data_IF_427366228366
#
_entry.id   IF_427366228366
#
_cell.length_a   1.000
_cell.length_b   1.000
_cell.length_c   1.000
_cell.angle_alpha   90.00
_cell.angle_beta   90.00
_cell.angle_gamma   90.00
#
_symmetry.space_group_name_H-M   'P 1'
#
loop_
_entity.id
_entity.type
_entity.pdbx_description
1 polymer ?
#
# COMPACT_ATOMS: atom_id res chain seq x y z
N UNK A 1 -8.97 -33.06 26.30
CA UNK A 1 -8.72 -31.45 25.89
C UNK A 1 -7.85 -30.82 27.12
N UNK A 2 -6.88 -31.35 26.95
CA UNK A 2 -5.44 -30.62 27.79
C UNK A 2 -5.51 -29.05 27.68
N UNK A 3 -5.59 -28.22 28.97
CA UNK A 3 -6.13 -26.91 28.93
C UNK A 3 -4.50 -25.77 29.08
N UNK A 4 -3.77 -25.00 27.95
CA UNK A 4 -2.88 -24.49 27.80
C UNK A 4 -2.83 -24.01 29.18
N UNK A 5 -2.00 -23.87 30.34
CA UNK A 5 -2.43 -22.51 30.92
C UNK A 5 -1.19 -21.40 30.67
N UNK A 6 -1.51 -20.32 30.64
CA UNK A 6 -0.76 -18.76 30.47
C UNK A 6 -0.54 -18.90 31.55
N UNK A 7 1.05 -18.48 32.21
CA UNK A 7 1.50 -18.23 33.49
C UNK A 7 2.27 -16.82 33.43
N UNK A 8 2.86 -15.53 32.76
CA UNK A 8 2.62 -14.64 32.44
C UNK A 8 3.37 -14.59 31.31
N UNK A 9 3.53 -12.64 30.74
CA UNK A 9 3.64 -12.64 30.02
C UNK A 9 4.87 -11.42 30.29
N UNK A 10 5.60 -11.41 29.08
CA UNK A 10 6.56 -10.39 29.14
C UNK A 10 7.46 -10.10 27.70
N UNK A 11 8.10 -8.66 27.86
CA UNK A 11 8.77 -8.11 26.68
C UNK A 11 10.27 -8.43 26.22
N UNK A 12 10.44 -8.90 25.38
CA UNK A 12 12.00 -9.20 24.76
C UNK A 12 12.92 -8.12 25.33
N UNK A 13 12.57 -6.44 24.97
CA UNK A 13 13.31 -5.31 25.02
C UNK A 13 14.08 -5.42 27.05
N UNK A 14 12.79 -6.08 27.46
CA UNK A 14 12.86 -5.65 28.98
C UNK A 14 14.30 -6.41 29.90
N UNK A 15 14.36 -8.16 28.74
CA UNK A 15 15.32 -8.68 28.69
C UNK A 15 16.17 -8.97 28.34
N UNK A 16 16.63 -8.23 27.28
CA UNK A 16 17.91 -7.94 26.99
C UNK A 16 18.64 -7.20 27.82
N UNK A 17 20.46 -7.72 27.46
CA UNK A 17 21.43 -7.27 28.66
C UNK A 17 21.25 -7.41 30.09
N UNK A 18 20.18 -8.42 30.32
CA UNK A 18 19.97 -8.65 31.73
C UNK A 18 21.06 -9.59 32.09
N UNK A 19 21.50 -9.75 33.25
CA UNK A 19 22.42 -10.98 33.52
C UNK A 19 21.85 -12.47 33.75
N UNK A 20 22.56 -13.35 33.29
CA UNK A 20 22.45 -14.80 33.73
C UNK A 20 23.12 -15.68 34.78
N UNK A 21 22.33 -15.74 35.64
CA UNK A 21 23.16 -16.64 36.82
C UNK A 21 22.74 -17.84 36.85
N UNK A 22 23.94 -18.57 37.32
CA UNK A 22 23.85 -19.93 37.50
C UNK A 22 23.45 -20.59 39.02
N UNK A 23 22.50 -21.91 39.22
CA UNK A 23 22.58 -22.18 40.23
C UNK A 23 23.17 -22.20 41.88
N UNK A 24 24.19 -21.14 41.29
CA UNK A 24 25.37 -21.10 42.70
C UNK A 24 25.28 -19.71 42.62
N UNK A 25 24.68 -19.16 42.04
CA UNK A 25 24.82 -17.20 41.57
C UNK A 25 25.83 -16.83 40.88
N UNK A 26 26.68 -17.74 40.48
CA UNK A 26 27.92 -17.23 39.46
C UNK A 26 26.84 -16.73 37.91
N UNK A 27 27.90 -15.48 37.65
CA UNK A 27 27.20 -14.62 36.84
C UNK A 27 27.87 -15.08 35.39
N UNK A 28 27.37 -15.79 34.33
CA UNK A 28 27.73 -16.52 33.25
C UNK A 28 27.85 -16.00 32.11
N UNK A 29 26.99 -14.73 31.93
CA UNK A 29 26.69 -13.56 30.98
C UNK A 29 25.34 -12.79 30.76
N UNK A 30 25.19 -12.11 29.86
CA UNK A 30 24.21 -11.54 29.49
C UNK A 30 23.24 -12.16 28.26
N UNK A 31 21.77 -12.01 28.57
CA UNK A 31 20.79 -11.95 27.58
C UNK A 31 20.90 -11.12 26.06
N UNK A 32 21.30 -12.08 25.09
CA UNK A 32 21.91 -11.24 24.06
C UNK A 32 20.53 -11.54 22.67
N UNK A 33 19.95 -12.68 22.97
CA UNK A 33 19.27 -12.87 21.64
C UNK A 33 18.36 -14.35 22.59
N UNK A 34 17.48 -14.81 21.78
CA UNK A 34 16.89 -16.16 21.91
C UNK A 34 16.38 -16.99 20.77
N UNK A 35 16.72 -17.92 20.16
CA UNK A 35 16.31 -18.44 19.48
C UNK A 35 15.12 -19.61 19.29
N UNK A 36 14.39 -19.03 18.13
CA UNK A 36 12.76 -20.09 18.04
C UNK A 36 12.89 -20.42 16.90
N UNK A 37 12.03 -21.62 17.62
CA UNK A 37 12.26 -22.49 16.26
C UNK A 37 10.25 -22.37 15.93
N UNK A 38 10.13 -22.28 14.96
CA UNK A 38 8.79 -22.07 13.78
C UNK A 38 8.03 -23.38 13.42
N UNK A 39 7.62 -23.80 14.88
CA UNK A 39 7.09 -25.60 14.33
C UNK A 39 5.92 -25.58 14.33
N UNK A 40 5.20 -24.96 14.69
CA UNK A 40 3.86 -24.78 15.07
C UNK A 40 3.47 -23.65 15.00
N UNK A 41 1.80 -23.42 15.11
CA UNK A 41 0.89 -22.19 15.60
C UNK A 41 1.56 -20.68 16.54
N UNK A 42 2.51 -21.57 17.38
CA UNK A 42 3.07 -20.91 18.39
C UNK A 42 4.54 -21.13 18.77
N UNK A 43 5.40 -20.26 17.72
CA UNK A 43 6.80 -20.45 17.78
C UNK A 43 6.93 -20.45 19.41
N UNK A 44 8.48 -20.98 19.48
CA UNK A 44 8.55 -21.21 20.26
C UNK A 44 10.24 -21.56 21.02
N UNK A 45 10.46 -20.82 22.30
CA UNK A 45 11.94 -20.21 22.43
C UNK A 45 12.77 -21.52 22.53
N UNK A 46 13.74 -22.02 21.88
CA UNK A 46 14.80 -23.32 22.27
C UNK A 46 15.77 -23.02 22.91
N UNK A 47 16.35 -21.70 23.02
CA UNK A 47 18.12 -21.27 23.49
C UNK A 47 18.15 -20.25 23.92
N UNK A 48 19.42 -19.35 24.71
CA UNK A 48 19.61 -18.19 24.82
C UNK A 48 20.90 -18.22 24.44
N UNK A 49 21.29 -16.93 23.66
CA UNK A 49 22.33 -16.95 23.50
C UNK A 49 22.82 -15.64 24.64
N UNK A 50 23.67 -16.06 25.35
CA UNK A 50 23.98 -15.23 26.52
C UNK A 50 25.58 -14.58 26.60
N UNK A 51 26.36 -15.03 25.44
CA UNK A 51 27.46 -14.12 25.11
C UNK A 51 28.04 -13.75 23.47
N UNK A 52 28.95 -12.77 23.16
CA UNK A 52 29.36 -12.12 22.13
C UNK A 52 30.80 -13.44 21.54
N UNK A 53 30.84 -14.16 20.37
CA UNK A 53 31.54 -14.49 19.62
C UNK A 53 31.51 -16.34 20.08
N UNK A 54 30.33 -16.61 20.69
CA UNK A 54 30.10 -17.98 21.07
C UNK A 54 29.05 -18.42 20.13
N UNK A 55 28.58 -19.16 19.23
CA UNK A 55 27.94 -20.07 18.54
C UNK A 55 26.89 -20.53 19.62
N UNK A 56 26.89 -21.45 20.46
CA UNK A 56 26.62 -22.33 21.54
C UNK A 56 25.52 -21.50 22.34
N UNK A 57 24.17 -21.97 22.60
CA UNK A 57 23.18 -21.73 23.06
C UNK A 57 23.23 -22.35 24.33
N UNK A 58 22.33 -21.69 25.39
CA UNK A 58 21.82 -22.25 26.97
C UNK A 58 20.42 -22.72 26.76
N UNK A 59 20.24 -24.07 26.42
CA UNK A 59 18.90 -24.55 26.61
C UNK A 59 17.95 -23.73 27.54
N UNK A 60 16.63 -23.86 26.81
CA UNK A 60 15.96 -23.10 27.51
C UNK A 60 15.26 -23.72 28.74
N UNK A 61 15.11 -24.86 28.71
CA UNK A 61 14.91 -25.73 29.56
C UNK A 61 15.55 -25.79 31.47
N UNK A 62 16.97 -25.06 31.09
CA UNK A 62 17.62 -25.02 32.28
C UNK A 62 16.62 -23.51 33.19
N UNK A 63 16.61 -23.02 32.16
CA UNK A 63 16.07 -21.50 33.21
C UNK A 63 14.64 -21.92 34.09
N UNK A 64 14.84 -21.85 35.51
CA UNK A 64 13.62 -21.82 36.24
C UNK A 64 12.72 -20.33 37.11
N UNK A 65 13.48 -19.14 36.44
CA UNK A 65 12.84 -18.00 36.58
C UNK A 65 13.41 -16.75 36.14
N UNK A 66 12.77 -15.81 35.71
CA UNK A 66 12.85 -14.60 34.88
C UNK A 66 12.42 -13.36 35.66
N UNK A 67 13.22 -12.75 36.05
CA UNK A 67 12.87 -11.28 36.79
C UNK A 67 13.17 -10.78 35.85
N UNK A 68 13.02 -9.24 36.33
CA UNK A 68 13.47 -7.75 36.55
C UNK A 68 14.82 -7.69 36.73
N UNK A 69 15.44 -8.43 37.40
CA UNK A 69 17.08 -8.71 38.03
C UNK A 69 17.55 -9.60 37.13
N UNK A 70 17.37 -10.85 36.37
CA UNK A 70 17.86 -11.49 35.35
C UNK A 70 17.16 -12.87 35.32
N UNK A 71 17.63 -13.45 34.47
CA UNK A 71 17.52 -14.72 34.28
C UNK A 71 18.35 -15.95 35.45
N UNK A 72 17.69 -16.91 35.76
CA UNK A 72 18.55 -18.23 36.87
C UNK A 72 18.17 -19.27 35.98
N UNK A 73 19.34 -20.03 36.35
CA UNK A 73 19.06 -21.40 35.96
C UNK A 73 19.41 -22.62 36.95
N UNK A 74 18.49 -23.56 36.90
CA UNK A 74 18.83 -24.87 37.60
C UNK A 74 19.72 -25.47 37.74
N UNK A 75 20.67 -25.26 36.61
CA UNK A 75 21.91 -26.09 36.91
C UNK A 75 22.85 -25.19 36.88
N UNK A 76 24.00 -25.64 37.18
CA UNK A 76 25.43 -25.19 37.50
C UNK A 76 25.85 -25.27 36.19
N UNK A 77 26.29 -23.79 35.94
CA UNK A 77 26.52 -23.68 34.49
C UNK A 77 27.91 -24.42 33.82
N UNK A 78 27.50 -25.13 32.34
CA UNK A 78 28.97 -26.14 31.72
C UNK A 78 28.82 -25.50 30.49
N UNK A 79 29.48 -25.03 29.68
CA UNK A 79 30.21 -25.05 28.18
C UNK A 79 29.63 -25.87 27.39
N UNK A 80 30.11 -26.87 28.03
CA UNK A 80 29.96 -28.40 27.14
C UNK A 80 28.77 -29.22 27.15
N UNK A 81 28.15 -28.47 27.85
CA UNK A 81 26.36 -28.47 27.65
C UNK A 81 25.70 -27.52 27.13
N UNK A 82 26.08 -26.85 26.33
CA UNK A 82 25.45 -25.70 25.34
C UNK A 82 25.27 -26.31 23.86
N UNK A 83 23.92 -26.07 23.24
CA UNK A 83 23.82 -26.30 22.15
C UNK A 83 23.95 -25.41 21.28
N UNK A 84 24.42 -25.78 19.76
CA UNK A 84 24.32 -24.90 18.76
C UNK A 84 22.92 -24.40 18.41
N UNK A 85 22.94 -23.57 17.51
CA UNK A 85 21.90 -23.32 16.64
C UNK A 85 22.14 -24.15 15.80
N UNK A 86 20.11 -24.66 15.71
CA UNK A 86 19.89 -25.51 14.12
C UNK A 86 19.33 -24.62 13.51
N UNK A 87 19.43 -25.18 12.54
CA UNK A 87 18.97 -24.50 10.72
C UNK A 87 17.51 -24.12 10.51
N UNK A 88 16.83 -25.42 11.61
CA UNK A 88 15.28 -24.58 11.51
C UNK A 88 14.92 -23.61 12.84
N UNK A 89 15.96 -22.99 13.45
CA UNK A 89 15.94 -22.18 14.53
C UNK A 89 16.66 -20.38 13.82
N UNK A 90 15.90 -19.28 14.66
CA UNK A 90 16.22 -17.92 13.97
C UNK A 90 15.92 -17.46 15.41
N UNK A 91 17.52 -15.92 15.06
CA UNK A 91 17.70 -15.39 16.22
C UNK A 91 16.51 -14.37 15.93
N UNK A 92 15.37 -14.42 17.33
CA UNK A 92 14.09 -13.29 17.46
C UNK A 92 14.82 -12.43 17.30
N UNK A 93 15.18 -11.63 18.14
CA UNK A 93 15.77 -10.04 18.34
C UNK A 93 16.22 -9.81 17.32
N UNK A 94 16.80 -10.68 16.49
CA UNK A 94 18.27 -10.00 14.76
C UNK A 94 16.48 -10.24 14.08
N UNK A 95 15.94 -11.40 13.79
CA UNK A 95 15.09 -11.11 13.07
C UNK A 95 13.51 -10.27 12.98
N UNK A 96 13.11 -10.45 14.14
CA UNK A 96 11.82 -9.08 14.39
C UNK A 96 12.05 -7.85 14.51
N UNK A 97 13.15 -7.46 15.95
CA UNK A 97 13.18 -5.91 16.54
C UNK A 97 13.36 -5.01 15.19
N UNK A 98 12.85 -3.78 15.30
CA UNK A 98 13.16 -3.13 14.00
C UNK A 98 13.07 -3.65 13.17
N UNK A 99 11.95 -4.60 12.48
CA UNK A 99 11.76 -4.96 10.91
C UNK A 99 10.48 -4.41 10.76
N UNK A 100 10.13 -4.11 9.69
CA UNK A 100 8.75 -3.70 9.23
C UNK A 100 8.17 -4.96 8.54
N UNK A 101 6.77 -4.96 9.12
CA UNK A 101 6.11 -5.84 8.90
C UNK A 101 4.35 -5.87 8.34
N UNK A 102 3.71 -6.25 8.18
CA UNK A 102 2.24 -5.63 7.48
C UNK A 102 1.52 -5.67 8.48
N UNK A 103 0.80 -5.15 8.86
CA UNK A 103 -0.08 -4.80 9.52
C UNK A 103 -1.81 -5.45 9.10
N UNK A 104 -1.95 -6.34 9.61
CA UNK A 104 -3.42 -7.42 8.21
C UNK A 104 -4.83 -6.17 9.35
N UNK A 105 -4.83 -5.67 10.08
CA UNK A 105 -6.08 -5.00 10.75
C UNK A 105 -5.99 -3.78 9.66
N UNK A 106 -4.80 -3.05 9.68
CA UNK A 106 -4.80 -1.66 9.58
C UNK A 106 -4.10 -1.35 7.80
N UNK A 107 -4.00 -2.72 7.49
CA UNK A 107 -3.96 -2.64 5.82
C UNK A 107 -2.29 -1.56 5.71
N UNK A 108 -1.51 -1.67 6.61
CA UNK A 108 -0.35 -0.57 6.43
C UNK A 108 1.02 -0.96 6.60
N UNK A 109 2.58 -1.04 6.57
CA UNK A 109 3.45 -1.56 6.68
C UNK A 109 3.89 -0.97 8.45
N UNK A 110 4.20 -1.60 9.19
CA UNK A 110 4.95 -1.18 10.75
C UNK A 110 5.90 -1.66 11.00
N UNK A 111 6.68 -1.09 11.97
CA UNK A 111 7.74 -1.43 12.38
C UNK A 111 7.66 -2.17 13.58
N UNK A 112 8.01 -3.33 14.40
CA UNK A 112 8.00 -4.25 15.22
C UNK A 112 9.14 -3.38 16.29
N UNK A 113 8.35 -2.27 17.37
CA UNK A 113 8.75 -1.92 18.16
C UNK A 113 9.34 -2.63 19.61
N UNK A 114 8.81 -3.87 19.62
CA UNK A 114 9.46 -5.01 20.86
C UNK A 114 8.44 -6.65 20.44
N UNK A 115 8.81 -7.14 20.78
CA UNK A 115 8.21 -8.56 20.97
C UNK A 115 7.78 -8.83 22.39
N UNK A 116 6.10 -9.54 22.48
CA UNK A 116 5.49 -9.88 23.55
C UNK A 116 5.78 -11.72 23.45
N UNK A 117 6.14 -12.03 24.63
CA UNK A 117 6.81 -13.66 24.71
C UNK A 117 5.50 -13.71 26.17
N UNK A 118 5.36 -14.93 26.39
CA UNK A 118 4.53 -15.84 27.51
C UNK A 118 4.90 -17.43 27.78
N UNK A 119 4.80 -17.24 29.27
CA UNK A 119 5.11 -18.53 29.69
C UNK A 119 3.92 -19.69 29.29
N UNK A 120 4.00 -21.15 28.87
CA UNK A 120 2.79 -21.64 28.82
C UNK A 120 3.17 -23.14 29.57
N UNK A 121 2.17 -23.80 30.21
CA UNK A 121 2.95 -24.95 30.64
C UNK A 121 1.72 -25.61 29.90
N UNK A 122 2.20 -27.08 29.92
CA UNK A 122 1.39 -27.81 28.91
C UNK A 122 1.69 -29.07 29.51
N UNK A 123 1.34 -30.04 29.64
CA UNK A 123 1.50 -31.69 30.35
C UNK A 123 2.53 -31.67 31.09
N UNK A 124 2.50 -31.11 32.20
CA UNK A 124 3.94 -30.56 33.13
C UNK A 124 5.39 -30.06 32.75
N UNK A 125 5.38 -29.90 31.25
CA UNK A 125 6.20 -28.90 30.97
C UNK A 125 5.88 -27.51 30.57
N UNK A 126 7.19 -26.12 31.00
CA UNK A 126 7.11 -24.79 30.72
C UNK A 126 8.02 -24.83 29.70
N UNK A 127 7.49 -24.02 28.53
CA UNK A 127 8.28 -23.06 27.01
C UNK A 127 8.07 -22.11 27.14
N UNK A 128 8.73 -21.22 26.53
CA UNK A 128 7.97 -19.57 26.08
C UNK A 128 7.84 -19.82 24.62
N UNK A 129 6.54 -18.72 24.47
CA UNK A 129 6.28 -18.62 23.14
C UNK A 129 6.14 -17.13 22.59
N UNK A 130 6.07 -17.33 21.70
CA UNK A 130 6.68 -16.34 20.87
C UNK A 130 4.35 -15.37 20.50
N UNK A 131 3.73 -14.46 21.26
CA UNK A 131 2.74 -14.35 21.14
C UNK A 131 2.62 -12.84 20.01
N UNK A 132 2.90 -12.13 20.11
CA UNK A 132 2.78 -11.07 19.42
C UNK A 132 3.68 -10.18 19.28
N UNK A 133 4.02 -8.97 18.55
CA UNK A 133 5.00 -8.11 18.23
C UNK A 133 4.09 -6.41 18.95
N UNK A 134 4.71 -5.87 18.92
CA UNK A 134 4.28 -4.59 19.68
C UNK A 134 5.01 -3.82 18.53
N UNK A 135 4.19 -2.84 17.96
CA UNK A 135 3.78 -1.78 17.01
C UNK A 135 3.69 -0.54 17.45
N UNK A 136 2.71 -0.14 18.32
CA UNK A 136 3.06 1.09 18.84
C UNK A 136 4.36 1.65 19.72
N UNK A 137 4.50 3.18 20.02
CA UNK A 137 5.22 3.84 19.96
C UNK A 137 5.68 3.64 21.56
N UNK A 138 4.89 3.02 22.72
CA UNK A 138 4.86 2.52 23.96
C UNK A 138 5.71 1.33 23.57
N UNK A 139 5.79 0.80 22.87
CA UNK A 139 6.89 -0.67 22.76
C UNK A 139 8.54 0.26 22.75
N UNK A 140 8.35 1.49 21.88
CA UNK A 140 9.72 2.28 21.03
C UNK A 140 10.30 2.43 23.08
N UNK A 141 9.51 3.42 23.82
CA UNK A 141 9.33 3.82 25.20
C UNK A 141 9.98 2.71 25.80
N UNK A 142 9.69 2.36 26.25
CA UNK A 142 9.88 0.42 26.79
C UNK A 142 11.21 0.08 26.41
N UNK A 143 11.50 0.35 25.42
CA UNK A 143 13.24 -0.03 25.15
C UNK A 143 14.16 1.15 25.55
N UNK A 144 14.11 2.53 25.22
CA UNK A 144 14.36 3.46 26.04
C UNK A 144 14.60 3.54 27.22
N UNK A 145 13.96 2.97 28.17
CA UNK A 145 13.71 2.93 29.48
C UNK A 145 12.66 3.85 30.30
N UNK A 146 11.99 4.88 29.47
CA UNK A 146 11.08 5.57 29.67
C UNK A 146 9.62 5.54 29.61
N UNK A 147 9.17 4.06 29.94
CA UNK A 147 7.38 3.67 29.43
C UNK A 147 6.72 4.90 30.45
N UNK A 148 7.06 5.05 31.38
CA UNK A 148 6.55 5.84 32.48
C UNK A 148 5.71 7.27 32.35
N UNK A 149 6.48 7.70 31.23
CA UNK A 149 6.30 8.94 30.56
C UNK A 149 4.62 8.44 30.09
N UNK A 150 4.20 7.54 29.10
CA UNK A 150 2.87 6.85 28.25
C UNK A 150 2.07 6.05 29.07
N UNK A 151 1.88 6.15 30.86
CA UNK A 151 1.44 5.45 31.20
C UNK A 151 -0.12 5.02 30.73
N UNK A 152 -0.79 6.23 29.58
CA UNK A 152 -2.20 6.62 29.60
C UNK A 152 -2.69 5.78 27.88
N UNK A 153 -1.11 5.37 26.95
CA UNK A 153 -1.14 4.95 25.41
C UNK A 153 -1.55 3.22 26.22
N UNK A 154 -2.53 2.98 25.20
CA UNK A 154 -2.46 1.84 24.89
C UNK A 154 -1.35 0.82 24.04
N UNK A 155 -1.28 -0.33 24.15
CA UNK A 155 -0.38 -0.76 23.48
C UNK A 155 -1.06 -1.39 22.17
N UNK A 156 -0.53 -1.56 20.99
CA UNK A 156 -0.85 -2.18 19.46
C UNK A 156 0.20 -2.96 19.03
N UNK A 157 -0.71 -4.32 18.99
CA UNK A 157 -0.37 -5.55 18.82
C UNK A 157 -0.49 -6.58 17.64
N UNK A 158 0.37 -6.83 16.78
CA UNK A 158 0.47 -7.86 16.09
C UNK A 158 0.28 -9.14 16.31
N UNK A 159 -0.85 -10.05 16.22
CA UNK A 159 -0.27 -11.12 16.98
C UNK A 159 0.15 -12.14 15.68
N UNK A 160 0.73 -13.26 16.59
CA UNK A 160 2.03 -13.99 15.76
C UNK A 160 1.32 -15.05 14.68
N UNK A 161 0.22 -15.72 14.51
CA UNK A 161 -0.51 -15.68 13.79
C UNK A 161 -0.45 -15.01 12.60
N UNK A 162 -0.18 -13.97 11.92
CA UNK A 162 0.02 -12.80 11.36
C UNK A 162 1.41 -12.38 10.72
N UNK A 163 2.02 -12.95 11.25
CA UNK A 163 4.26 -12.78 11.39
C UNK A 163 4.61 -14.47 10.78
N UNK A 164 4.68 -14.27 9.31
CA UNK A 164 5.49 -15.24 8.48
C UNK A 164 7.10 -14.80 8.59
N UNK A 165 7.72 -15.49 8.41
CA UNK A 165 9.47 -15.19 7.96
C UNK A 165 8.78 -15.22 6.62
N UNK A 166 9.76 -14.02 6.24
CA UNK A 166 9.89 -14.05 5.06
C UNK A 166 11.34 -14.85 4.70
N UNK A 167 11.08 -16.30 3.73
CA UNK A 167 11.95 -17.49 4.08
C UNK A 167 13.43 -16.17 3.09
N UNK A 168 14.37 -16.10 3.57
CA UNK A 168 15.56 -15.94 2.60
C UNK A 168 16.03 -17.11 2.61
N UNK A 169 15.80 -17.88 1.42
CA UNK A 169 16.82 -18.37 0.42
C UNK A 169 15.82 -18.98 -1.10
N UNK A 170 16.06 -18.35 -1.76
CA UNK A 170 16.03 -18.87 -3.22
C UNK A 170 15.11 -19.95 -4.01
N UNK A 171 14.40 -19.18 -4.93
CA UNK A 171 13.57 -20.35 -5.70
C UNK A 171 11.96 -20.29 -5.27
N UNK A 172 11.71 -19.95 -6.68
CA UNK A 172 10.08 -20.56 -6.90
C UNK A 172 9.31 -20.76 -6.01
N UNK A 173 7.87 -20.30 -5.87
CA UNK A 173 6.94 -21.00 -5.89
C UNK A 173 6.62 -21.77 -4.57
N UNK A 174 5.93 -20.43 -3.56
CA UNK A 174 4.50 -20.94 -3.08
C UNK A 174 3.87 -19.41 -3.31
N UNK A 175 3.74 -19.10 -4.52
CA UNK A 175 3.14 -17.48 -5.20
C UNK A 175 1.36 -17.50 -4.54
N UNK A 176 0.92 -18.86 -4.71
CA UNK A 176 -0.81 -18.27 -4.73
C UNK A 176 -1.16 -18.09 -3.80
N UNK A 177 -0.72 -18.06 -2.79
CA UNK A 177 -1.53 -17.37 -1.53
C UNK A 177 -1.04 -16.03 -1.33
N UNK A 178 -0.02 -15.86 -1.19
CA UNK A 178 0.84 -14.41 -2.08
C UNK A 178 0.11 -13.27 -2.72
N UNK A 179 -0.49 -13.57 -3.86
CA UNK A 179 -0.94 -12.70 -4.87
C UNK A 179 -2.62 -12.56 -4.34
N UNK A 180 -3.29 -13.16 -4.11
CA UNK A 180 -4.65 -13.69 -3.04
C UNK A 180 -4.16 -12.34 -2.08
N UNK A 181 -3.16 -12.51 -1.10
CA UNK A 181 -3.16 -10.91 -0.45
C UNK A 181 -2.19 -9.65 -0.46
N UNK A 182 -1.84 -9.67 -2.31
CA UNK A 182 -1.64 -8.33 -2.93
C UNK A 182 -2.73 -7.50 -3.49
N UNK A 183 -3.95 -8.50 -3.82
CA UNK A 183 -5.26 -8.41 -4.03
C UNK A 183 -5.98 -7.42 -2.94
N UNK A 184 -5.45 -7.41 -1.91
CA UNK A 184 -6.41 -6.55 -0.74
C UNK A 184 -5.56 -5.30 -0.27
N UNK A 185 -4.43 -5.45 -0.66
CA UNK A 185 -3.56 -3.70 -0.63
C UNK A 185 -3.86 -2.55 -1.33
N UNK A 186 -4.07 -1.15 -1.16
CA UNK A 186 -4.31 -0.37 -1.73
C UNK A 186 -3.16 -0.43 -3.11
N UNK A 187 -3.49 0.02 -4.28
CA UNK A 187 -2.73 0.73 -5.45
C UNK A 187 -1.73 1.66 -4.32
N UNK A 188 -2.13 2.26 -3.49
CA UNK A 188 -0.66 3.38 -3.32
C UNK A 188 0.30 2.69 -2.19
N UNK A 189 -0.08 1.84 -1.84
CA UNK A 189 0.36 0.78 -0.63
C UNK A 189 1.52 -0.61 -1.37
N UNK A 190 1.14 -0.42 -2.68
CA UNK A 190 1.62 -1.46 -3.67
C UNK A 190 2.67 -0.41 -4.17
N UNK A 191 2.33 0.58 -4.67
CA UNK A 191 3.85 1.65 -5.38
C UNK A 191 5.05 1.91 -4.28
N UNK A 192 4.45 2.16 -2.88
CA UNK A 192 5.14 2.57 -1.56
C UNK A 192 6.40 1.50 -1.16
N UNK A 193 5.82 -0.02 -1.82
CA UNK A 193 6.52 -1.40 -1.50
C UNK A 193 7.90 -1.59 -3.05
N UNK A 194 7.01 -0.78 -3.95
CA UNK A 194 8.31 -0.64 -5.35
C UNK A 194 9.11 -0.08 -5.71
N UNK A 195 8.68 0.95 -4.80
CA UNK A 195 9.91 2.14 -4.66
C UNK A 195 10.91 1.97 -4.10
N UNK A 196 10.53 1.72 -3.08
CA UNK A 196 11.32 0.74 -2.12
C UNK A 196 12.45 -0.48 -2.34
N UNK A 197 12.29 -0.71 -2.70
CA UNK A 197 13.13 -2.24 -3.94
C UNK A 197 13.81 -1.53 -4.49
N UNK A 198 15.05 -2.66 -4.68
CA UNK A 198 16.01 -2.39 -5.43
C UNK A 198 15.98 -2.99 -7.34
N UNK A 199 16.67 -2.55 -8.10
CA UNK A 199 15.74 -2.97 -8.89
C UNK A 199 15.61 -4.58 -9.71
N UNK A 200 16.43 -5.29 -9.12
CA UNK A 200 16.07 -6.68 -9.46
C UNK A 200 15.36 -6.88 -8.74
N UNK A 201 14.43 -6.57 -7.42
CA UNK A 201 13.26 -7.26 -6.54
C UNK A 201 12.02 -6.64 -7.53
N UNK A 202 12.51 -5.33 -7.73
CA UNK A 202 11.49 -4.51 -8.38
C UNK A 202 10.96 -5.33 -9.67
N UNK A 203 11.92 -5.26 -10.43
CA UNK A 203 11.10 -6.30 -11.51
C UNK A 203 10.20 -7.64 -11.59
N UNK A 204 10.95 -8.50 -10.21
CA UNK A 204 10.47 -9.46 -9.96
C UNK A 204 9.05 -9.43 -9.24
N UNK A 205 8.93 -8.12 -8.44
CA UNK A 205 8.06 -8.12 -7.84
C UNK A 205 6.80 -7.85 -9.00
N UNK A 206 7.01 -6.89 -9.96
CA UNK A 206 6.26 -6.59 -10.75
C UNK A 206 5.46 -7.63 -11.88
N UNK A 207 6.77 -9.07 -12.06
CA UNK A 207 5.95 -10.27 -12.65
C UNK A 207 4.74 -10.72 -11.89
N UNK A 208 5.20 -10.54 -10.68
CA UNK A 208 3.87 -10.96 -9.53
C UNK A 208 2.29 -10.83 -9.54
N UNK A 209 2.40 -9.01 -10.04
CA UNK A 209 1.13 -8.34 -10.13
C UNK A 209 0.11 -8.60 -11.46
N UNK A 210 -0.68 -8.84 -11.26
CA UNK A 210 -1.62 -8.57 -12.94
C UNK A 210 -1.54 -6.79 -13.66
N UNK A 211 -1.65 -7.37 -14.63
CA UNK A 211 -1.46 -6.22 -15.49
C UNK A 211 -2.47 -4.58 -14.56
N UNK A 212 -4.03 -5.19 -14.44
CA UNK A 212 -4.31 -3.92 -13.72
C UNK A 212 -3.50 -3.37 -12.53
N UNK A 213 -3.42 -4.51 -11.77
CA UNK A 213 -2.43 -4.09 -10.67
C UNK A 213 -1.02 -3.20 -10.54
N UNK A 214 -0.68 -4.04 -11.88
CA UNK A 214 0.63 -2.94 -12.29
C UNK A 214 0.61 -1.81 -12.48
N UNK A 215 -0.48 -1.54 -13.67
CA UNK A 215 -1.00 0.08 -13.56
C UNK A 215 -1.21 0.80 -12.86
N UNK A 216 -2.41 0.59 -11.96
CA UNK A 216 -3.27 0.73 -10.67
C UNK A 216 -1.77 1.24 -9.74
N UNK A 217 -0.83 0.98 -9.66
CA UNK A 217 0.30 0.56 -8.35
C UNK A 217 0.96 1.53 -9.12
N UNK A 218 1.78 1.11 -10.79
CA UNK A 218 2.18 2.47 -11.13
C UNK A 218 1.94 3.98 -11.20
N UNK A 219 0.50 4.00 -11.75
CA UNK A 219 -0.17 5.41 -11.69
C UNK A 219 0.34 6.12 -10.23
N UNK A 220 -0.08 5.44 -8.86
CA UNK A 220 -0.05 5.73 -7.19
C UNK A 220 1.97 5.54 -7.14
N UNK A 221 2.83 5.98 -8.15
CA UNK A 221 4.11 5.91 -7.85
C UNK A 221 4.70 7.56 -8.28
N UNK A 222 5.04 8.28 -7.60
CA UNK A 222 6.18 9.26 -8.19
C UNK A 222 6.70 8.91 -9.67
N UNK A 223 6.98 9.75 -10.35
CA UNK A 223 7.12 10.13 -11.85
C UNK A 223 8.78 9.57 -12.35
N UNK A 224 9.41 9.70 -11.26
CA UNK A 224 10.86 9.34 -11.40
C UNK A 224 10.80 8.27 -11.50
N UNK A 225 10.01 7.32 -10.31
CA UNK A 225 9.92 6.18 -10.44
C UNK A 225 9.08 5.45 -11.20
N UNK A 226 8.14 6.15 -11.92
CA UNK A 226 7.06 5.46 -13.02
C UNK A 226 8.43 5.46 -14.26
N UNK A 227 8.87 6.16 -14.74
CA UNK A 227 9.62 6.63 -15.39
C UNK A 227 10.75 5.37 -15.44
N UNK A 228 11.48 5.38 -13.93
CA UNK A 228 12.62 4.20 -13.99
C UNK A 228 12.23 2.74 -14.51
N UNK A 229 10.97 2.29 -13.85
CA UNK A 229 9.95 1.14 -13.94
C UNK A 229 10.02 1.27 -16.19
N UNK A 230 9.47 1.96 -16.56
CA UNK A 230 8.69 1.85 -17.89
C UNK A 230 9.97 1.67 -18.66
N UNK A 231 11.02 2.19 -18.46
CA UNK A 231 12.30 2.15 -19.21
C UNK A 231 13.04 0.82 -19.15
N UNK A 232 12.59 0.10 -18.21
CA UNK A 232 13.14 -1.35 -18.04
C UNK A 232 12.45 -2.37 -18.23
N UNK A 233 11.29 -2.20 -18.93
CA UNK A 233 10.33 -2.75 -19.38
C UNK A 233 10.51 -3.08 -20.91
N UNK A 234 9.99 -4.33 -21.36
CA UNK A 234 10.14 -4.89 -22.93
C UNK A 234 8.88 -3.23 -23.42
N UNK A 235 9.23 -3.41 -25.01
CA UNK A 235 8.51 -2.10 -25.72
C UNK A 235 6.77 -2.43 -25.18
N UNK A 236 6.63 -3.70 -26.01
CA UNK A 236 5.04 -4.26 -26.19
C UNK A 236 4.66 -4.05 -24.92
N UNK A 237 5.03 -4.51 -23.59
CA UNK A 237 4.55 -4.64 -21.78
C UNK A 237 4.24 -3.05 -21.71
N UNK A 238 5.33 -2.31 -21.96
CA UNK A 238 5.19 -0.90 -21.30
C UNK A 238 4.40 -0.29 -22.16
N UNK A 239 3.95 -0.28 -23.74
CA UNK A 239 3.26 0.26 -24.17
C UNK A 239 1.51 0.17 -24.03
N UNK A 240 1.19 -1.52 -24.15
CA UNK A 240 -0.05 -1.63 -22.95
C UNK A 240 -0.22 -1.08 -21.70
N UNK A 241 0.27 -0.92 -20.75
CA UNK A 241 0.63 -0.41 -19.25
C UNK A 241 0.11 1.03 -19.74
N UNK A 242 0.97 1.88 -21.13
CA UNK A 242 1.04 3.46 -20.83
C UNK A 242 -0.83 2.94 -21.43
N UNK A 243 -1.36 2.19 -22.53
CA UNK A 243 -2.44 2.46 -23.38
C UNK A 243 -3.87 2.32 -22.62
N UNK A 244 -3.80 1.76 -20.92
CA UNK A 244 -4.72 1.23 -20.11
C UNK A 244 -4.55 2.15 -18.90
N UNK A 245 -3.22 3.23 -18.76
CA UNK A 245 -2.95 4.15 -17.52
C UNK A 245 -3.91 5.58 -18.08
N UNK A 246 -4.41 6.44 -17.06
CA UNK A 246 -5.27 7.44 -17.09
C UNK A 246 -4.04 8.52 -18.56
N UNK A 247 -4.59 9.36 -19.04
CA UNK A 247 -4.02 9.99 -20.29
C UNK A 247 -3.02 11.08 -20.28
N UNK A 248 -3.64 11.86 -19.09
CA UNK A 248 -2.51 12.69 -18.31
C UNK A 248 -1.37 11.87 -17.52
N UNK A 249 -1.62 10.45 -17.00
CA UNK A 249 -0.28 9.93 -16.56
C UNK A 249 0.64 9.40 -17.76
N UNK A 250 0.07 8.76 -18.38
CA UNK A 250 1.24 8.42 -19.40
C UNK A 250 1.77 9.25 -20.15
N UNK A 251 1.08 10.68 -20.36
CA UNK A 251 1.12 12.13 -21.04
C UNK A 251 2.58 12.33 -19.96
N UNK A 252 2.67 12.17 -18.95
CA UNK A 252 3.42 12.63 -18.00
C UNK A 252 5.35 11.89 -17.55
N UNK A 253 4.67 10.37 -17.95
CA UNK A 253 5.64 9.46 -18.11
C UNK A 253 6.37 9.28 -19.23
N UNK A 254 5.92 10.12 -20.32
CA UNK A 254 6.29 9.57 -22.43
C UNK A 254 7.21 11.06 -22.68
N UNK A 255 6.78 12.21 -21.61
CA UNK A 255 7.74 13.37 -21.29
C UNK A 255 8.66 13.30 -20.92
N UNK A 256 8.74 12.35 -20.15
CA UNK A 256 10.25 12.59 -19.37
C UNK A 256 11.23 11.24 -20.18
N UNK A 257 10.22 10.38 -20.85
CA UNK A 257 11.49 9.45 -21.66
C UNK A 257 12.15 10.18 -23.02
N UNK A 258 13.37 9.79 -23.30
CA UNK A 258 13.76 9.95 -24.73
C UNK A 258 12.83 9.82 -25.78
N UNK A 259 13.20 11.03 -26.63
CA UNK A 259 12.20 11.38 -27.63
C UNK A 259 11.97 9.94 -28.67
N UNK A 260 12.99 9.49 -28.69
CA UNK A 260 13.13 8.33 -29.89
C UNK A 260 12.13 6.90 -29.09
N UNK A 261 12.23 6.89 -27.70
CA UNK A 261 11.57 5.75 -26.92
C UNK A 261 10.31 6.47 -26.99
N UNK A 262 9.70 7.39 -26.65
CA UNK A 262 8.32 8.54 -26.21
C UNK A 262 7.64 7.64 -27.73
N UNK A 263 8.23 8.11 -28.87
CA UNK A 263 7.71 7.87 -30.02
C UNK A 263 7.53 6.44 -30.52
N UNK A 264 8.18 5.73 -29.99
CA UNK A 264 8.05 3.89 -30.16
C UNK A 264 6.56 3.69 -29.40
N UNK A 265 6.96 4.01 -28.29
CA UNK A 265 5.77 3.22 -27.76
C UNK A 265 4.72 3.93 -28.31
N UNK A 266 4.20 5.25 -28.28
CA UNK A 266 3.47 5.87 -28.99
C UNK A 266 2.92 5.29 -30.56
N UNK A 267 3.93 4.72 -31.24
CA UNK A 267 3.55 3.92 -32.33
C UNK A 267 2.56 2.30 -31.97
N UNK A 268 3.28 2.09 -31.45
CA UNK A 268 2.50 0.74 -30.69
C UNK A 268 1.25 0.65 -29.79
N UNK A 269 0.89 1.55 -29.30
CA UNK A 269 -0.46 2.03 -28.66
C UNK A 269 -1.49 1.97 -29.88
N UNK A 270 -2.53 2.06 -28.98
CA UNK A 270 -4.02 1.82 -30.53
C UNK A 270 -3.96 3.68 -30.68
N UNK A 271 -4.42 3.97 -32.18
CA UNK A 271 -4.18 5.60 -32.96
C UNK A 271 -4.81 6.28 -31.81
N UNK A 272 -6.18 6.13 -31.77
CA UNK A 272 -6.86 7.29 -31.25
C UNK A 272 -6.36 7.57 -29.72
N UNK A 273 -6.18 6.50 -29.04
CA UNK A 273 -5.41 6.43 -27.34
C UNK A 273 -3.98 7.03 -27.24
N UNK A 274 -3.06 7.14 -28.65
CA UNK A 274 -1.99 7.95 -28.95
C UNK A 274 -2.39 9.10 -29.23
N UNK A 275 -3.45 9.35 -29.94
CA UNK A 275 -3.76 10.96 -30.32
C UNK A 275 -4.13 11.61 -28.83
N UNK A 276 -4.79 11.23 -28.32
CA UNK A 276 -5.18 11.82 -27.08
C UNK A 276 -4.03 11.71 -25.93
N UNK A 277 -3.14 11.41 -26.39
CA UNK A 277 -2.18 11.21 -25.32
C UNK A 277 -1.01 12.09 -25.92
N UNK A 278 -0.73 12.24 -27.37
CA UNK A 278 -0.24 13.70 -27.67
C UNK A 278 -0.80 14.81 -27.86
N UNK A 279 -2.09 15.14 -27.72
CA UNK A 279 -2.85 16.10 -27.26
C UNK A 279 -2.31 16.67 -25.94
N UNK A 280 -2.06 15.67 -24.94
CA UNK A 280 -1.71 16.54 -23.71
C UNK A 280 -0.51 16.74 -23.60
N UNK A 281 0.63 16.10 -24.25
CA UNK A 281 2.27 15.99 -24.35
C UNK A 281 2.70 17.58 -24.96
N UNK A 282 1.64 18.25 -25.32
CA UNK A 282 1.46 19.95 -26.13
C UNK A 282 1.60 20.67 -24.72
N UNK A 283 0.64 20.70 -24.00
CA UNK A 283 0.86 21.62 -22.68
C UNK A 283 2.01 22.00 -22.13
N UNK A 284 2.48 22.76 -21.66
CA UNK A 284 3.28 23.22 -21.07
C UNK A 284 3.62 22.82 -19.21
N UNK A 285 4.34 22.17 -18.59
CA UNK A 285 4.04 22.03 -17.32
C UNK A 285 3.31 23.18 -16.40
N UNK A 286 2.50 22.97 -15.21
CA UNK A 286 2.33 24.01 -14.40
C UNK A 286 1.14 24.72 -15.04
N UNK A 287 0.49 23.82 -15.86
CA UNK A 287 -0.11 24.67 -16.74
C UNK A 287 -2.01 23.95 -16.76
N UNK A 288 -3.15 24.24 -17.03
CA UNK A 288 -4.60 23.76 -16.77
C UNK A 288 -4.52 22.30 -17.84
N UNK A 289 -3.89 22.89 -18.60
CA UNK A 289 -3.79 21.61 -19.63
C UNK A 289 -3.26 20.43 -19.50
N UNK A 290 -1.74 20.61 -19.07
CA UNK A 290 -0.86 19.78 -18.37
C UNK A 290 -1.15 18.99 -17.45
N UNK A 291 -2.52 19.48 -16.76
CA UNK A 291 -3.40 18.85 -15.12
C UNK A 291 -4.54 18.06 -15.67
N UNK A 292 -5.09 17.96 -16.65
CA UNK A 292 -6.12 17.73 -17.46
C UNK A 292 -5.86 16.11 -17.54
N UNK A 293 -6.85 15.33 -17.85
CA UNK A 293 -7.67 13.93 -18.34
C UNK A 293 -8.54 14.26 -19.28
N UNK A 294 -8.58 13.33 -20.15
CA UNK A 294 -9.53 13.63 -21.16
C UNK A 294 -10.60 12.77 -21.02
N UNK A 295 -10.70 11.88 -20.19
CA UNK A 295 -11.55 11.19 -19.66
C UNK A 295 -12.77 11.47 -18.75
N UNK A 296 -13.42 12.45 -19.28
CA UNK A 296 -15.17 12.79 -18.42
C UNK A 296 -16.05 12.10 -19.35
N UNK A 297 -16.69 12.45 -18.37
CA UNK A 297 -18.74 11.89 -19.12
C UNK A 297 -18.97 13.34 -19.45
N UNK A 298 -19.38 13.19 -21.34
CA UNK A 298 -19.75 14.18 -21.85
C UNK A 298 -21.39 13.67 -22.28
N UNK A 299 -22.89 14.29 -22.05
CA UNK A 299 -23.86 13.78 -22.34
C UNK A 299 -24.50 15.11 -22.93
N UNK A 300 -25.64 14.63 -24.17
CA UNK A 300 -26.09 15.46 -25.22
C UNK A 300 -27.72 15.88 -24.30
N UNK A 301 -27.82 17.17 -24.23
CA UNK A 301 -29.18 18.28 -23.60
C UNK A 301 -30.35 17.12 -23.75
N UNK A 302 -31.12 16.48 -24.60
CA UNK A 302 -32.51 15.64 -24.92
C UNK A 302 -32.13 14.12 -23.82
N UNK A 303 -31.24 13.94 -23.47
CA UNK A 303 -31.09 12.63 -23.08
C UNK A 303 -32.24 12.98 -21.48
N UNK A 304 -33.13 11.66 -21.05
CA UNK A 304 -33.84 11.80 -19.36
C UNK A 304 -32.79 11.39 -18.62
N UNK A 305 -33.28 11.68 -17.49
CA UNK A 305 -32.03 11.36 -16.61
C UNK A 305 -32.12 9.48 -16.66
N UNK A 306 -33.02 9.04 -16.55
CA UNK A 306 -32.88 7.44 -16.73
C UNK A 306 -32.10 7.02 -17.96
N UNK A 307 -32.19 7.82 -18.96
CA UNK A 307 -31.42 7.13 -20.15
C UNK A 307 -30.02 7.71 -19.85
N UNK A 308 -29.93 9.06 -19.10
CA UNK A 308 -27.93 9.74 -18.31
C UNK A 308 -27.83 8.47 -17.78
N UNK A 309 -28.48 8.14 -16.68
CA UNK A 309 -28.00 6.81 -15.60
C UNK A 309 -27.32 5.47 -16.31
N UNK A 310 -28.09 5.37 -17.63
CA UNK A 310 -28.06 4.02 -18.50
C UNK A 310 -26.73 4.23 -19.02
N UNK A 311 -26.55 5.12 -20.01
CA UNK A 311 -24.57 5.75 -20.42
C UNK A 311 -24.08 6.08 -19.38
N UNK A 312 -24.43 6.59 -18.09
CA UNK A 312 -23.56 6.48 -16.67
C UNK A 312 -23.13 4.93 -17.14
N UNK A 313 -23.73 3.62 -16.62
CA UNK A 313 -23.45 2.86 -16.59
C UNK A 313 -22.38 2.17 -17.40
N UNK A 314 -22.76 2.34 -18.88
CA UNK A 314 -21.59 2.36 -20.09
C UNK A 314 -20.31 3.04 -20.20
N UNK A 315 -19.99 3.99 -20.20
CA UNK A 315 -18.99 5.24 -19.59
C UNK A 315 -18.30 5.08 -18.18
N UNK A 316 -19.03 4.70 -17.13
CA UNK A 316 -18.29 5.06 -15.94
C UNK A 316 -16.98 4.24 -15.68
N UNK A 317 -16.75 2.87 -16.66
CA UNK A 317 -15.58 2.00 -16.48
C UNK A 317 -14.28 3.09 -16.82
N UNK A 318 -14.66 3.75 -18.02
CA UNK A 318 -13.23 4.41 -18.10
C UNK A 318 -13.61 5.97 -18.19
N UNK A 319 -13.87 6.47 -17.20
CA UNK A 319 -14.15 7.91 -16.75
C UNK A 319 -13.50 7.87 -15.29
N UNK A 320 -12.54 9.02 -15.38
CA UNK A 320 -11.55 9.65 -14.31
C UNK A 320 -12.75 10.19 -13.04
N UNK A 321 -13.81 10.49 -13.61
CA UNK A 321 -15.18 10.89 -12.00
C UNK A 321 -16.54 10.71 -12.63
N UNK A 322 -17.06 10.28 -12.31
CA UNK A 322 -18.46 10.04 -12.20
C UNK A 322 -19.41 11.15 -11.89
N UNK A 323 -18.94 11.78 -11.00
CA UNK A 323 -19.23 12.82 -9.75
C UNK A 323 -20.29 14.17 -10.21
N UNK A 324 -19.46 14.56 -11.76
CA UNK A 324 -20.20 15.01 -12.72
C UNK A 324 -20.17 15.02 -13.92
N UNK A 325 -21.20 15.39 -14.01
CA UNK A 325 -21.64 15.23 -16.13
C UNK A 325 -21.53 16.23 -16.67
N UNK A 326 -20.74 16.26 -17.92
CA UNK A 326 -21.10 17.71 -18.25
C UNK A 326 -22.03 17.17 -19.90
N UNK A 327 -22.59 18.42 -20.10
CA UNK A 327 -23.99 18.63 -21.17
C UNK A 327 -23.13 19.24 -21.93
N UNK A 328 -22.98 18.56 -23.45
CA UNK A 328 -22.15 19.05 -24.75
C UNK A 328 -23.12 19.28 -25.87
N UNK A 329 -22.91 19.50 -27.01
CA UNK A 329 -23.71 19.49 -28.54
C UNK A 329 -23.14 19.10 -28.95
N UNK A 330 -23.35 18.45 -30.25
CA UNK A 330 -22.58 17.85 -31.52
C UNK A 330 -21.20 18.19 -31.89
N UNK A 331 -20.67 19.40 -31.27
CA UNK A 331 -19.37 20.34 -31.81
C UNK A 331 -18.89 19.54 -30.42
N UNK A 332 -18.94 19.67 -29.17
CA UNK A 332 -18.34 19.23 -28.02
C UNK A 332 -18.14 20.44 -27.20
N UNK A 333 -19.36 21.50 -27.20
CA UNK A 333 -19.72 23.04 -26.57
C UNK A 333 -20.18 22.65 -25.67
N UNK A 334 -20.13 23.38 -24.62
CA UNK A 334 -20.36 22.92 -22.87
C UNK A 334 -21.50 24.04 -22.96
N UNK A 335 -22.29 23.04 -22.96
CA UNK A 335 -23.76 23.70 -22.58
C UNK A 335 -24.62 24.12 -21.01
N UNK A 336 -23.77 22.95 -20.62
CA UNK A 336 -24.13 22.68 -19.27
C UNK A 336 -23.08 21.94 -18.14
N UNK A 337 -23.33 21.67 -16.45
CA UNK A 337 -22.98 20.89 -16.03
C UNK A 337 -24.44 19.95 -15.12
N UNK A 338 -23.94 19.16 -14.89
CA UNK A 338 -24.75 18.49 -13.33
C UNK A 338 -24.12 17.24 -12.27
N UNK A 339 -24.48 17.37 -11.29
CA UNK A 339 -23.83 16.00 -10.62
C UNK A 339 -24.26 15.23 -10.69
N UNK A 340 -23.95 14.02 -10.32
CA UNK A 340 -24.67 12.42 -10.65
C UNK A 340 -25.62 12.33 -9.01
N UNK A 341 -25.68 13.48 -8.14
CA UNK A 341 -26.78 13.69 -7.26
C UNK A 341 -28.14 14.23 -7.90
N UNK A 342 -27.59 15.22 -8.43
CA UNK A 342 -29.17 15.62 -8.88
C UNK A 342 -29.94 14.91 -9.87
N UNK A 343 -28.82 13.85 -10.30
CA UNK A 343 -29.33 12.87 -11.60
C UNK A 343 -30.04 12.07 -11.01
N UNK A 344 -29.24 11.57 -9.87
CA UNK A 344 -30.43 10.24 -8.34
C UNK A 344 -31.78 10.62 -8.31
N UNK A 345 -31.70 11.85 -7.73
CA UNK A 345 -32.80 12.51 -7.16
C UNK A 345 -33.89 13.00 -8.20
N UNK A 346 -33.28 13.33 -9.55
CA UNK A 346 -34.54 13.60 -10.65
C UNK A 346 -35.44 12.69 -11.24
N UNK A 347 -36.42 13.41 -11.19
CA UNK A 347 -37.67 12.43 -11.99
C UNK A 347 -37.17 11.69 -13.38
N UNK A 348 -36.96 10.45 -13.30
CA UNK A 348 -36.69 9.54 -14.95
C UNK A 348 -36.93 10.30 -16.03
N UNK A 349 -37.92 10.93 -16.18
CA UNK A 349 -38.37 11.24 -17.54
C UNK A 349 -37.76 12.98 -18.07
N UNK A 350 -37.50 13.35 -16.72
CA UNK A 350 -36.95 15.09 -17.20
C UNK A 350 -35.95 15.02 -17.44
N UNK A 351 -35.76 15.65 -18.87
CA UNK A 351 -34.55 16.12 -19.80
C UNK A 351 -33.36 16.58 -19.23
N UNK A 352 -31.79 16.32 -19.51
CA UNK A 352 -31.35 16.80 -18.93
C UNK A 352 -30.88 18.13 -18.74
N UNK A 353 -31.16 19.05 -19.86
CA UNK A 353 -31.13 20.68 -20.42
C UNK A 353 -31.93 21.31 -19.10
N UNK A 354 -33.16 20.73 -18.53
CA UNK A 354 -33.82 21.24 -17.43
C UNK A 354 -33.06 20.72 -16.18
N UNK A 355 -32.59 20.11 -16.24
CA UNK A 355 -31.94 19.72 -14.81
C UNK A 355 -30.31 20.50 -14.65
N UNK A 356 -29.34 20.72 -15.82
CA UNK A 356 -28.56 21.36 -15.47
C UNK A 356 -27.63 22.84 -15.63
N UNK A 357 -26.90 22.67 -14.56
CA UNK A 357 -26.65 24.42 -14.56
C UNK A 357 -25.87 25.17 -15.75
N UNK A 358 -25.92 26.30 -16.04
CA UNK A 358 -25.95 26.84 -17.30
C UNK A 358 -24.45 27.82 -16.69
N UNK A 359 -24.86 28.33 -15.23
CA UNK A 359 -23.27 28.87 -14.81
C UNK A 359 -22.35 27.80 -14.34
N UNK A 360 -21.93 27.86 -15.48
CA UNK A 360 -20.54 26.88 -15.28
C UNK A 360 -19.02 27.69 -14.74
N UNK A 361 -18.25 27.00 -13.84
CA UNK A 361 -17.15 27.59 -13.63
C UNK A 361 -16.15 26.67 -14.70
N UNK A 362 -15.33 27.27 -15.51
CA UNK A 362 -14.35 26.76 -16.77
C UNK A 362 -13.34 27.10 -16.64
N UNK A 363 -12.29 26.44 -16.83
CA UNK A 363 -10.52 27.20 -16.96
C UNK A 363 -10.05 27.10 -18.28
N UNK A 364 -9.37 27.83 -18.73
CA UNK A 364 -8.93 27.76 -19.85
C UNK A 364 -7.32 26.50 -19.75
N UNK A 365 -7.43 25.98 -20.77
CA UNK A 365 -5.96 25.12 -21.13
C UNK A 365 -4.46 25.61 -20.48
N UNK A 366 -4.43 26.97 -20.76
CA UNK A 366 -2.89 28.21 -20.72
C UNK A 366 -3.31 28.83 -19.26
N UNK A 367 -4.18 28.17 -18.40
CA UNK A 367 -4.17 28.93 -17.11
C UNK A 367 -3.18 28.04 -16.16
N UNK A 368 -2.17 29.25 -15.64
CA UNK A 368 -1.55 28.67 -14.51
C UNK A 368 -2.71 28.02 -13.67
N UNK A 369 -1.24 26.62 -12.73
CA UNK A 369 -1.89 26.06 -11.37
C UNK A 369 -2.18 26.71 -9.85
N UNK A 370 -1.75 27.81 -9.99
CA UNK A 370 -2.23 28.94 -9.02
C UNK A 370 -3.67 29.22 -9.03
N UNK A 371 -4.32 29.63 -10.89
CA UNK A 371 -5.83 30.26 -10.71
C UNK A 371 -6.23 28.85 -10.76
N UNK A 372 -6.14 27.60 -11.15
CA UNK A 372 -6.67 26.20 -11.10
C UNK A 372 -6.72 26.35 -9.31
N UNK A 373 -6.21 25.93 -8.63
CA UNK A 373 -6.38 26.22 -7.33
C UNK A 373 -6.53 27.15 -6.19
N UNK A 374 -7.20 28.18 -7.13
CA UNK A 374 -8.04 29.27 -6.34
C UNK A 374 -9.64 29.11 -6.43
N UNK A 375 -9.58 28.30 -8.09
CA UNK A 375 -11.32 28.05 -8.74
C UNK A 375 -11.68 27.04 -7.88
N UNK A 376 -10.81 25.79 -7.40
CA UNK A 376 -10.99 24.66 -6.45
C UNK A 376 -11.54 24.75 -5.26
N UNK A 377 -10.29 25.98 -4.37
CA UNK A 377 -10.57 26.41 -2.97
C UNK A 377 -12.06 27.23 -3.06
N UNK A 378 -12.19 28.03 -3.92
CA UNK A 378 -13.28 29.00 -3.76
C UNK A 378 -14.75 28.89 -4.15
N UNK A 379 -14.83 27.88 -4.78
CA UNK A 379 -15.76 26.97 -5.25
C UNK A 379 -16.38 25.44 -4.44
N UNK A 380 -15.17 24.90 -4.06
CA UNK A 380 -15.46 23.59 -3.17
C UNK A 380 -15.46 22.62 -4.54
N UNK A 381 -15.57 22.43 -5.62
CA UNK A 381 -15.18 21.44 -6.33
C UNK A 381 -14.59 19.92 -6.29
N UNK A 382 -14.89 18.98 -7.02
CA UNK A 382 -14.47 18.07 -7.33
C UNK A 382 -13.48 17.77 -8.49
N UNK A 383 -14.30 18.51 -9.30
CA UNK A 383 -13.42 19.16 -11.18
C UNK A 383 -14.10 19.91 -11.82
N UNK A 384 -13.13 20.39 -12.13
CA UNK A 384 -13.43 21.45 -13.30
C UNK A 384 -13.21 21.13 -15.23
N UNK A 385 -14.51 21.33 -15.83
CA UNK A 385 -13.92 21.33 -17.04
C UNK A 385 -12.68 22.90 -17.39
N UNK A 386 -11.86 21.97 -18.61
CA UNK A 386 -10.97 22.57 -19.01
C UNK A 386 -11.64 22.85 -20.51
N UNK A 387 -11.82 24.18 -20.84
CA UNK A 387 -12.43 24.41 -22.36
C UNK A 387 -11.83 25.30 -23.11
N UNK A 388 -11.18 24.68 -24.39
CA UNK A 388 -10.32 25.50 -25.42
C UNK A 388 -11.09 26.83 -25.70
N UNK A 389 -10.86 27.55 -26.73
CA UNK A 389 -11.11 28.62 -27.10
C UNK A 389 -12.60 28.50 -28.47
N UNK A 390 -12.98 28.09 -28.44
CA UNK A 390 -14.33 27.64 -29.10
C UNK A 390 -15.48 27.01 -27.86
N UNK A 391 -14.95 27.31 -26.93
CA UNK A 391 -15.73 26.35 -25.85
C UNK A 391 -16.61 25.22 -25.86
N UNK A 392 -15.39 24.15 -26.74
CA UNK A 392 -15.18 23.32 -26.80
C UNK A 392 -14.71 22.38 -25.55
N UNK A 393 -15.13 21.32 -24.78
CA UNK A 393 -14.40 20.33 -23.77
C UNK A 393 -13.65 19.75 -24.35
N UNK A 394 -11.94 20.29 -23.53
CA UNK A 394 -10.94 19.73 -23.65
C UNK A 394 -10.51 18.61 -22.82
N UNK A 395 -11.10 18.63 -21.18
CA UNK A 395 -10.82 17.29 -20.54
C UNK A 395 -11.78 18.31 -19.24
N UNK A 396 -10.77 17.75 -18.24
CA UNK A 396 -11.50 17.68 -16.96
C UNK A 396 -9.97 17.73 -15.99
N UNK A 397 -10.16 18.67 -14.88
CA UNK A 397 -8.65 18.72 -14.12
C UNK A 397 -9.93 18.10 -12.34
N UNK A 398 -9.31 17.18 -11.60
CA UNK A 398 -9.77 16.58 -10.55
C UNK A 398 -9.05 17.31 -9.15
N UNK A 399 -9.75 17.16 -8.22
CA UNK A 399 -9.42 18.14 -6.69
C UNK A 399 -7.94 17.42 -5.91
N UNK A 400 -7.87 16.04 -6.41
CA UNK A 400 -6.70 15.20 -5.91
C UNK A 400 -5.10 16.04 -6.78
N UNK A 401 -5.35 15.82 -8.08
CA UNK A 401 -4.18 16.36 -8.85
C UNK A 401 -3.53 17.89 -8.46
N UNK A 402 -4.45 18.80 -8.25
CA UNK A 402 -4.73 19.86 -7.53
C UNK A 402 -4.19 20.13 -6.10
N UNK A 403 -4.40 19.29 -5.42
CA UNK A 403 -3.93 18.61 -3.36
C UNK A 403 -2.64 18.65 -4.30
N UNK A 404 -1.94 17.31 -4.71
CA UNK A 404 -0.94 16.96 -5.05
C UNK A 404 0.12 17.72 -5.39
N UNK A 405 -0.08 19.16 -6.44
CA UNK A 405 0.62 20.19 -6.94
C UNK A 405 0.64 21.09 -5.27
N UNK A 406 -0.07 21.26 -4.55
CA UNK A 406 0.17 22.00 -3.42
C UNK A 406 0.58 21.14 -2.60
N UNK A 407 1.09 19.90 -2.63
CA UNK A 407 1.59 19.24 -1.20
C UNK A 407 2.53 18.05 -2.07
N UNK A 408 3.22 18.73 -2.79
CA UNK A 408 4.38 17.75 -3.31
C UNK A 408 5.74 16.88 -2.41
N UNK A 409 5.27 17.05 -1.49
CA UNK A 409 6.32 16.75 0.03
C UNK A 409 5.12 15.30 0.11
N UNK A 410 3.52 15.04 -0.09
CA UNK A 410 3.10 14.11 0.82
C UNK A 410 2.59 13.40 -0.46
N UNK A 411 2.55 11.84 0.26
CA UNK A 411 1.75 10.78 -0.47
C UNK A 411 0.36 11.29 -0.85
N UNK A 412 0.33 10.60 -2.29
CA UNK A 412 -1.02 10.96 -2.78
C UNK A 412 -2.56 11.08 -2.03
N UNK A 413 -3.48 12.01 -1.96
CA UNK A 413 -4.37 11.76 -1.17
C UNK A 413 -5.54 11.69 -1.87
N UNK A 414 -5.89 10.60 -2.34
CA UNK A 414 -7.24 10.08 -2.78
C UNK A 414 -8.32 10.39 -2.15
N UNK A 415 -9.41 11.34 -2.82
CA UNK A 415 -10.92 11.71 -2.60
C UNK A 415 -12.15 10.78 -3.00
N UNK A 416 -11.40 9.52 -3.80
CA UNK A 416 -12.45 8.36 -4.26
C UNK A 416 -12.64 7.77 -3.19
N UNK A 417 -13.83 7.30 -3.02
CA UNK A 417 -14.71 6.42 -2.53
C UNK A 417 -14.42 4.70 -2.72
N UNK A 418 -13.76 4.11 -2.18
CA UNK A 418 -13.04 2.77 -2.05
C UNK A 418 -14.42 1.79 -1.41
N UNK A 419 -15.57 2.29 -1.84
CA UNK A 419 -16.84 1.24 -1.51
C UNK A 419 -16.39 -0.07 -3.22
N UNK A 420 -15.51 -0.31 -3.55
CA UNK A 420 -15.42 -1.05 -4.38
C UNK A 420 -16.90 -2.27 -4.18
N UNK A 421 -17.77 -2.10 -5.14
CA UNK A 421 -18.42 -3.33 -5.45
C UNK A 421 -18.03 -4.17 -6.22
N UNK A 422 -17.26 -5.13 -5.92
CA UNK A 422 -16.54 -6.49 -6.72
C UNK A 422 -17.20 -6.95 -7.93
N UNK A 423 -16.44 -6.63 -9.16
CA UNK A 423 -16.68 -7.29 -10.20
C UNK A 423 -17.19 -9.04 -9.88
N UNK A 424 -18.10 -9.23 -10.76
CA UNK A 424 -18.38 -10.38 -10.49
C UNK A 424 -18.13 -10.78 -12.12
N UNK A 425 -17.21 -12.01 -12.80
CA UNK A 425 -17.14 -12.28 -13.70
C UNK A 425 -18.14 -13.23 -14.74
N UNK A 426 -18.50 -12.39 -15.39
CA UNK A 426 -19.20 -13.15 -16.83
C UNK A 426 -18.27 -13.20 -17.99
N UNK A 427 -17.90 -14.40 -18.21
CA UNK A 427 -17.65 -14.83 -19.40
C UNK A 427 -18.77 -15.46 -20.17
N UNK A 428 -19.50 -15.41 -21.06
CA UNK A 428 -20.67 -16.08 -21.80
C UNK A 428 -19.94 -16.91 -22.63
N UNK A 429 -20.63 -18.03 -21.99
CA UNK A 429 -20.20 -19.33 -23.09
C UNK A 429 -21.49 -19.40 -24.07
N UNK A 430 -21.32 -18.82 -25.35
CA UNK A 430 -21.87 -19.40 -26.24
C UNK A 430 -21.47 -20.81 -27.04
N UNK A 431 -22.12 -21.70 -26.42
CA UNK A 431 -21.86 -23.24 -27.44
C UNK A 431 -22.94 -24.01 -27.66
N UNK A 432 -23.60 -24.07 -28.66
CA UNK A 432 -24.93 -25.00 -29.14
C UNK A 432 -26.63 -24.85 -27.88
#
# INVERSE_FOLDING_TARGET
MHELKVLGEFYFSQLTNKPILDAKGRRIGRLLDLAIRWDSVSPHVTGIRYAKGTLSLIPIEWVVSWDKNGLRLNTVFDPILTCPLQDDETFIGKWLLDKQIIDLVGSRLVRVNDISLSWVSHEEHQFIVLVAVDIGVRGLFRRLGVEFLLSRIDNNFVGCQYIKPLENRTSSLQLTREKEQLRQLHPADIADIIENMDYKQRANFLDTLDSQQTIDALTEMELDAQVEVINQMDEDRASDILEEMPRDEAADILSELSIEKSEELLRLMESDDAEDVRELMQYEEDTAGSLMTTEYIGLPFWLTAEQAIDELRRLAPEAETIYYLYVVDDQEILEGVLSLRELIIASPETPLKDLMHTKIVKISPYDDHEKVADIFHKYGLLAVPVVGDQAQVLGIITVDDVLELLMPERPRVEIHSTLIARRRQSKGGHSE
#
